data_IF_043068200348
#
_entry.id   IF_043068200348
#
_cell.length_a   1.000
_cell.length_b   1.000
_cell.length_c   1.000
_cell.angle_alpha   90.00
_cell.angle_beta   90.00
_cell.angle_gamma   90.00
#
_symmetry.space_group_name_H-M   'P 1'
#
loop_
_entity.id
_entity.type
_entity.pdbx_description
1 polymer ?
#
# COMPACT_ATOMS: atom_id res chain seq x y z
N UNK A 1 -8.66 12.21 17.19
CA UNK A 1 -8.23 10.96 17.08
C UNK A 1 -7.02 10.63 16.12
N UNK A 2 -6.16 9.66 16.49
CA UNK A 2 -5.56 9.13 15.30
C UNK A 2 -6.18 8.64 14.00
N UNK A 3 -6.72 8.42 12.92
CA UNK A 3 -7.35 8.45 12.42
C UNK A 3 -6.48 7.66 11.02
N UNK A 4 -5.17 6.79 11.34
CA UNK A 4 -4.55 6.17 10.05
C UNK A 4 -3.74 4.71 10.69
N UNK A 5 -3.22 4.13 10.25
CA UNK A 5 -2.51 2.94 10.88
C UNK A 5 -1.92 3.24 11.96
N UNK A 6 -1.64 4.27 12.33
CA UNK A 6 -0.46 4.39 13.57
C UNK A 6 -1.34 4.31 14.84
N UNK A 7 -2.51 4.32 14.62
CA UNK A 7 -3.60 3.87 15.65
C UNK A 7 -4.17 2.95 16.25
N UNK A 8 -3.08 1.78 15.20
CA UNK A 8 -2.99 0.48 15.93
C UNK A 8 -1.47 0.65 16.82
N UNK A 9 -1.67 0.14 18.27
CA UNK A 9 -0.72 0.08 19.02
C UNK A 9 0.11 -0.96 18.61
N UNK A 10 1.35 -0.73 18.59
CA UNK A 10 2.73 -0.84 18.18
C UNK A 10 3.14 -1.08 16.60
N UNK A 11 2.41 -0.43 15.79
CA UNK A 11 3.16 0.01 14.78
C UNK A 11 3.55 1.20 14.57
N UNK A 12 4.61 1.59 13.71
CA UNK A 12 5.26 2.82 13.80
C UNK A 12 5.39 2.81 11.78
N UNK A 13 5.55 4.04 10.82
CA UNK A 13 5.34 4.31 9.76
C UNK A 13 6.21 5.34 9.45
N UNK A 14 7.22 4.93 8.71
CA UNK A 14 7.97 5.88 8.14
C UNK A 14 8.21 6.02 6.47
N UNK A 15 7.91 7.15 5.54
CA UNK A 15 8.38 7.53 4.63
C UNK A 15 9.70 8.09 3.95
N UNK A 16 10.43 7.39 3.08
CA UNK A 16 11.71 7.97 2.52
C UNK A 16 11.54 8.58 0.75
N UNK A 17 10.96 9.78 0.61
CA UNK A 17 10.95 10.07 -0.82
C UNK A 17 12.16 10.49 -1.26
N UNK A 18 12.14 10.00 -2.70
CA UNK A 18 13.40 10.52 -3.78
C UNK A 18 13.01 11.83 -3.98
N UNK A 19 14.13 12.65 -4.04
CA UNK A 19 14.39 14.14 -4.11
C UNK A 19 14.61 14.49 -5.51
N UNK A 20 15.35 13.44 -6.61
CA UNK A 20 15.34 13.64 -7.88
C UNK A 20 14.53 13.21 -8.56
N UNK A 21 13.86 11.75 -8.23
CA UNK A 21 12.18 11.82 -8.99
C UNK A 21 11.03 11.28 -8.06
N UNK A 22 10.29 11.46 -8.35
CA UNK A 22 8.62 11.37 -7.41
C UNK A 22 8.46 9.60 -7.68
N UNK A 23 9.50 8.87 -6.96
CA UNK A 23 9.66 7.52 -6.33
C UNK A 23 10.02 7.69 -4.91
N UNK A 24 9.76 6.42 -3.84
CA UNK A 24 10.21 6.62 -2.48
C UNK A 24 10.05 5.23 -1.87
N UNK A 25 10.00 4.75 -0.73
CA UNK A 25 9.49 3.85 0.17
C UNK A 25 8.87 4.42 1.57
N UNK A 26 7.96 3.60 1.71
CA UNK A 26 7.13 3.10 3.31
C UNK A 26 7.74 2.58 3.80
N UNK A 27 8.01 2.26 5.09
CA UNK A 27 8.43 0.72 5.95
C UNK A 27 7.40 1.36 7.21
N UNK A 28 6.87 -0.22 7.43
CA UNK A 28 6.05 -0.49 8.46
C UNK A 28 6.71 -0.86 9.71
N UNK A 29 6.94 -0.56 10.51
CA UNK A 29 7.79 -1.30 11.80
C UNK A 29 7.17 -2.10 12.52
N UNK A 30 7.29 -2.70 13.70
CA UNK A 30 6.24 -3.45 14.65
C UNK A 30 7.41 -3.35 15.92
N UNK A 31 6.85 -2.69 16.92
CA UNK A 31 7.43 -2.71 17.96
C UNK A 31 7.47 -4.54 18.99
N UNK A 32 8.46 -4.79 19.05
CA UNK A 32 8.48 -6.44 18.88
C UNK A 32 8.15 -7.09 17.64
N UNK A 33 7.08 -7.65 18.01
CA UNK A 33 6.76 -8.37 16.75
C UNK A 33 5.13 -8.95 16.22
N UNK A 34 4.92 -9.10 15.34
CA UNK A 34 3.48 -9.14 14.62
C UNK A 34 3.51 -10.63 14.11
N UNK A 35 1.92 -11.54 14.17
CA UNK A 35 1.19 -12.36 13.47
C UNK A 35 1.60 -11.46 11.79
N UNK A 36 2.05 -12.33 10.90
CA UNK A 36 2.07 -11.43 9.41
C UNK A 36 1.21 -12.57 8.46
N UNK A 37 0.35 -12.19 7.96
CA UNK A 37 -0.12 -12.34 6.71
C UNK A 37 -0.10 -11.88 4.99
N UNK A 38 -0.54 -12.50 4.07
CA UNK A 38 -0.64 -11.58 2.72
C UNK A 38 -1.74 -12.53 1.86
N UNK A 39 -2.73 -11.47 1.42
CA UNK A 39 -2.97 -11.69 0.21
C UNK A 39 -2.44 -11.16 -1.16
N UNK A 40 -2.68 -11.86 -2.56
CA UNK A 40 -2.09 -11.31 -3.37
C UNK A 40 -3.01 -11.58 -4.69
N UNK A 41 -3.72 -10.58 -5.20
CA UNK A 41 -4.68 -11.04 -6.21
C UNK A 41 -4.41 -10.65 -7.40
N UNK A 42 -3.45 -9.75 -7.93
CA UNK A 42 -2.77 -9.11 -8.91
C UNK A 42 -2.57 -10.21 -10.10
N UNK A 43 -2.50 -10.06 -11.07
CA UNK A 43 -1.67 -11.23 -12.12
C UNK A 43 -0.41 -10.65 -12.61
N UNK A 44 0.12 -9.92 -11.85
CA UNK A 44 1.65 -9.25 -12.37
C UNK A 44 2.09 -8.82 -10.61
N UNK A 45 2.41 -9.18 -9.53
CA UNK A 45 2.85 -8.95 -8.22
C UNK A 45 4.47 -8.94 -8.58
N UNK A 46 5.10 -7.84 -8.09
CA UNK A 46 6.37 -7.65 -7.24
C UNK A 46 6.66 -7.97 -5.83
N UNK A 47 6.99 -8.91 -5.65
CA UNK A 47 7.22 -9.06 -3.99
C UNK A 47 8.19 -10.02 -3.43
N UNK A 48 8.80 -9.79 -2.28
CA UNK A 48 9.45 -10.54 -1.45
C UNK A 48 9.00 -10.80 -0.28
N UNK A 49 9.78 -12.18 -0.20
CA UNK A 49 9.49 -12.88 1.12
C UNK A 49 8.05 -13.09 1.60
N UNK A 50 7.18 -13.16 0.57
CA UNK A 50 5.88 -13.69 0.86
C UNK A 50 5.01 -15.30 1.28
N UNK A 51 6.15 -16.34 0.75
CA UNK A 51 6.01 -17.76 1.11
C UNK A 51 6.19 -18.29 2.15
N UNK A 52 6.87 -17.43 3.09
CA UNK A 52 7.02 -17.40 4.56
C UNK A 52 5.80 -17.19 5.77
N UNK A 53 4.58 -16.23 5.22
CA UNK A 53 4.01 -15.89 5.46
C UNK A 53 2.61 -16.70 5.08
N UNK A 54 2.58 -17.71 4.23
CA UNK A 54 2.18 -18.87 4.00
C UNK A 54 1.66 -19.56 5.59
N UNK A 55 0.08 -19.86 5.88
CA UNK A 55 0.51 -20.32 6.76
C UNK A 55 0.21 -22.07 7.53
N UNK A 56 0.78 -22.46 6.33
CA UNK A 56 1.84 -23.57 6.51
C UNK A 56 3.05 -23.44 6.99
N UNK A 57 3.57 -22.54 6.96
CA UNK A 57 5.37 -22.27 7.33
C UNK A 57 5.63 -21.98 8.99
N UNK A 58 6.28 -21.87 9.40
CA UNK A 58 6.46 -22.29 11.06
C UNK A 58 7.40 -20.86 11.08
N UNK A 59 7.51 -20.17 10.53
CA UNK A 59 7.76 -18.99 11.15
C UNK A 59 6.39 -17.94 10.82
N UNK A 60 6.18 -17.23 12.00
CA UNK A 60 4.92 -16.52 12.04
C UNK A 60 4.70 -14.83 12.20
N UNK A 61 5.77 -14.72 12.92
CA UNK A 61 5.84 -13.78 13.33
C UNK A 61 6.97 -12.19 12.02
N UNK A 62 6.43 -11.51 12.09
CA UNK A 62 7.24 -10.58 11.04
C UNK A 62 7.86 -8.93 11.81
N UNK A 63 8.78 -8.14 11.43
CA UNK A 63 9.20 -7.20 12.08
C UNK A 63 8.87 -5.84 11.67
N UNK A 64 9.52 -6.16 10.21
CA UNK A 64 8.35 -5.04 9.28
C UNK A 64 7.92 -5.46 7.84
N UNK A 65 7.33 -4.54 7.61
CA UNK A 65 6.73 -4.62 5.91
C UNK A 65 7.06 -3.05 5.38
N UNK A 66 7.75 -3.40 3.99
CA UNK A 66 7.93 -2.53 3.28
C UNK A 66 7.40 -1.86 1.79
N UNK A 67 6.42 -1.42 1.32
CA UNK A 67 6.17 -0.96 0.09
C UNK A 67 6.81 0.06 -0.66
N UNK A 68 7.18 -0.29 -1.71
CA UNK A 68 8.00 0.92 -2.51
C UNK A 68 7.75 1.39 -3.96
N UNK A 69 8.25 2.39 -4.28
CA UNK A 69 7.71 2.78 -5.76
C UNK A 69 9.46 1.46 -6.46
N UNK A 70 9.54 1.71 -7.99
CA UNK A 70 10.65 1.24 -8.42
C UNK A 70 10.56 -0.11 -9.22
N UNK A 71 9.59 -0.82 -9.33
CA UNK A 71 8.97 -1.73 -9.71
C UNK A 71 10.31 -3.07 -8.71
N UNK A 72 10.19 -4.01 -9.66
CA UNK A 72 11.38 -4.96 -9.17
C UNK A 72 12.30 -4.86 -8.39
N UNK A 73 12.79 -3.52 -9.04
CA UNK A 73 13.91 -2.78 -8.53
C UNK A 73 13.64 -2.54 -7.10
N UNK A 74 12.81 -2.17 -6.58
CA UNK A 74 12.25 -1.33 -5.44
C UNK A 74 12.37 -2.35 -4.54
N UNK A 75 12.18 -3.65 -4.65
CA UNK A 75 12.31 -4.44 -3.65
C UNK A 75 13.79 -4.27 -2.68
N UNK A 76 14.84 -4.13 -3.01
CA UNK A 76 16.10 -3.66 -2.74
C UNK A 76 15.82 -2.76 -1.07
N UNK A 77 14.96 -1.79 -1.36
CA UNK A 77 14.82 -1.27 0.05
C UNK A 77 14.29 -1.66 1.13
N UNK A 78 13.35 -3.46 1.07
CA UNK A 78 13.36 -4.17 2.27
C UNK A 78 15.08 -4.41 2.42
N UNK A 79 16.05 -4.60 2.01
CA UNK A 79 17.19 -5.12 2.52
C UNK A 79 17.93 -3.91 3.34
N UNK A 80 17.47 -2.49 3.22
CA UNK A 80 17.77 -1.51 3.81
C UNK A 80 17.62 -1.43 5.44
N UNK A 81 15.99 -1.80 5.28
CA UNK A 81 14.98 -2.20 6.30
C UNK A 81 15.74 -3.28 7.44
N UNK A 82 16.05 -4.33 6.52
CA UNK A 82 17.06 -5.41 7.30
C UNK A 82 18.08 -5.00 8.15
N UNK A 83 18.93 -4.00 7.38
CA UNK A 83 19.83 -3.72 8.25
C UNK A 83 19.76 -2.94 8.99
N UNK A 84 18.52 -1.92 9.33
CA UNK A 84 18.65 -0.77 10.35
C UNK A 84 17.97 -2.15 11.79
N UNK A 85 17.21 -3.15 11.26
CA UNK A 85 16.89 -4.20 12.52
C UNK A 85 17.55 -4.82 12.98
N UNK A 86 18.78 -5.23 12.21
CA UNK A 86 19.94 -5.79 12.52
C UNK A 86 20.20 -4.76 13.71
N UNK A 87 20.99 -3.94 13.34
CA UNK A 87 21.60 -2.83 14.06
C UNK A 87 21.45 -2.39 15.39
N UNK A 88 19.50 -2.94 15.05
CA UNK A 88 19.01 -2.46 16.85
C UNK A 88 18.46 -3.70 17.36
N UNK A 89 19.50 -5.12 17.05
CA UNK A 89 18.98 -6.41 17.49
C UNK A 89 17.40 -6.72 17.22
N UNK A 90 16.79 -6.35 16.32
CA UNK A 90 15.19 -6.74 16.51
C UNK A 90 15.46 -7.99 15.14
N UNK A 91 14.56 -9.04 15.30
CA UNK A 91 14.70 -10.07 14.45
C UNK A 91 14.69 -12.07 15.12
N UNK A 92 13.96 -12.44 14.10
CA UNK A 92 13.83 -14.18 14.24
C UNK A 92 14.92 -14.42 15.06
N UNK A 93 14.76 -14.81 16.60
CA UNK A 93 15.91 -15.56 17.04
C UNK A 93 16.82 -17.09 16.66
N UNK A 94 17.55 -16.63 15.94
CA UNK A 94 18.28 -17.56 14.90
C UNK A 94 19.72 -18.53 15.64
N UNK A 95 19.39 -18.37 16.94
CA UNK A 95 20.60 -18.99 17.40
C UNK A 95 21.84 -18.12 17.43
N UNK A 96 22.38 -17.94 16.38
CA UNK A 96 23.97 -17.42 16.11
C UNK A 96 23.44 -15.40 16.24
N UNK A 97 22.62 -15.41 15.68
CA UNK A 97 22.31 -13.92 15.04
C UNK A 97 20.20 -14.00 15.64
N UNK A 98 20.43 -12.69 15.28
CA UNK A 98 18.68 -11.75 15.11
C UNK A 98 18.47 -11.89 12.87
N UNK A 99 17.85 -12.66 12.84
CA UNK A 99 17.46 -12.35 11.35
C UNK A 99 16.24 -12.09 11.28
N UNK A 100 15.99 -10.15 10.78
CA UNK A 100 14.86 -9.52 10.47
C UNK A 100 14.33 -10.56 9.05
N UNK A 101 12.91 -9.99 9.75
CA UNK A 101 11.96 -10.86 8.56
C UNK A 101 11.12 -9.36 8.03
N UNK A 102 11.44 -8.93 6.84
CA UNK A 102 10.41 -7.99 6.48
C UNK A 102 10.32 -8.38 4.91
N UNK A 103 9.09 -8.54 4.76
CA UNK A 103 8.28 -8.84 3.64
C UNK A 103 7.95 -7.24 2.77
N UNK A 104 8.04 -7.92 1.31
CA UNK A 104 7.87 -6.75 0.49
C UNK A 104 6.58 -6.56 -0.76
N UNK A 105 6.36 -5.27 -1.08
CA UNK A 105 5.23 -5.63 -2.11
C UNK A 105 6.43 -4.11 -2.79
N UNK A 106 5.99 -3.87 -4.14
CA UNK A 106 6.33 -2.61 -5.37
C UNK A 106 5.00 -2.87 -6.04
N UNK A 107 5.08 -0.93 -6.24
CA UNK A 107 4.45 -0.74 -6.92
C UNK A 107 5.58 0.32 -8.68
N UNK A 108 5.23 -0.29 -10.42
CA UNK A 108 5.61 0.65 -10.82
C UNK A 108 5.51 1.95 -11.23
N UNK A 109 6.42 2.81 -10.96
CA UNK A 109 6.34 3.91 -10.79
C UNK A 109 7.49 4.73 -11.77
N UNK A 110 7.98 3.84 -12.67
CA UNK A 110 9.12 3.94 -13.54
C UNK A 110 8.95 5.18 -14.97
N UNK A 111 7.58 5.01 -15.56
CA UNK A 111 7.35 6.01 -15.99
C UNK A 111 7.39 7.74 -16.10
N UNK A 112 7.09 7.65 -14.30
CA UNK A 112 7.14 9.10 -13.42
C UNK A 112 8.30 9.83 -13.33
N UNK A 113 7.98 11.19 -13.65
CA UNK A 113 9.47 11.65 -13.52
C UNK A 113 10.92 11.90 -14.08
N UNK A 114 10.43 11.08 -15.38
CA UNK A 114 12.20 11.00 -16.32
C UNK A 114 12.98 10.02 -15.88
N UNK A 115 14.14 10.13 -15.48
CA UNK A 115 15.15 8.85 -15.32
C UNK A 115 14.69 7.66 -14.41
N UNK A 116 14.22 6.54 -14.95
CA UNK A 116 14.05 5.28 -14.65
C UNK A 116 14.82 4.65 -13.87
N UNK A 117 16.32 5.57 -13.97
CA UNK A 117 17.41 4.61 -12.99
C UNK A 117 17.54 4.94 -11.59
N UNK A 118 16.37 5.83 -11.53
CA UNK A 118 16.65 6.56 -10.49
C UNK A 118 15.42 6.00 -9.37
N UNK A 119 15.49 5.21 -8.40
CA UNK A 119 14.79 4.27 -7.86
C UNK A 119 15.20 3.91 -6.32
N UNK A 120 14.07 3.69 -5.58
CA UNK A 120 14.48 3.08 -4.28
C UNK A 120 15.91 2.15 -4.29
N UNK A 121 16.84 2.08 -3.15
CA UNK A 121 17.51 1.11 -2.83
C UNK A 121 17.50 0.68 -1.67
N UNK A 122 18.53 0.00 -1.30
CA UNK A 122 18.40 -0.12 0.37
C UNK A 122 18.94 1.30 1.16
N UNK A 123 19.54 2.36 0.91
CA UNK A 123 19.32 3.12 1.89
C UNK A 123 17.58 4.16 1.82
N UNK A 124 17.01 3.96 0.55
CA UNK A 124 15.27 4.35 0.70
C UNK A 124 14.65 3.79 1.98
N UNK A 125 15.18 2.39 2.12
CA UNK A 125 14.59 1.55 2.98
C UNK A 125 15.38 1.70 4.55
N UNK A 126 16.34 2.17 4.79
CA UNK A 126 16.86 2.51 6.06
C UNK A 126 16.63 3.36 6.33
N UNK A 127 16.52 4.48 5.80
CA UNK A 127 16.24 5.87 6.13
C UNK A 127 14.38 6.02 6.26
N UNK A 128 13.84 5.66 5.62
CA UNK A 128 12.30 4.98 6.03
C UNK A 128 12.00 4.35 7.72
N UNK A 129 12.75 3.33 7.72
CA UNK A 129 12.76 2.95 9.10
C UNK A 129 13.17 3.62 10.27
N UNK A 130 14.80 4.32 9.77
CA UNK A 130 14.70 5.28 10.70
C UNK A 130 13.93 6.92 11.24
N UNK A 131 13.32 6.88 10.13
CA UNK A 131 12.12 7.97 10.36
C UNK A 131 11.02 7.65 10.57
N UNK A 132 10.66 6.10 11.08
CA UNK A 132 9.32 5.79 11.49
C UNK A 132 9.14 6.05 13.10
N UNK A 133 7.86 6.48 12.97
CA UNK A 133 7.29 7.26 14.20
C UNK A 133 5.64 6.58 14.26
N UNK A 134 5.18 6.61 15.53
CA UNK A 134 3.65 6.43 16.22
C UNK A 134 2.83 7.44 15.73
N UNK A 135 3.42 8.75 15.32
CA UNK A 135 2.58 9.54 14.73
C UNK A 135 1.52 9.52 14.40
N UNK A 136 0.42 10.29 14.12
CA UNK A 136 -0.47 10.60 12.84
C UNK A 136 0.54 10.07 10.94
N UNK A 137 0.00 9.47 10.34
CA UNK A 137 0.80 9.07 9.24
C UNK A 137 0.55 9.63 8.23
N UNK A 138 1.18 10.48 7.16
CA UNK A 138 1.41 11.63 6.41
C UNK A 138 0.73 11.04 4.57
N UNK A 139 0.01 11.36 4.49
CA UNK A 139 -0.55 11.29 3.03
C UNK A 139 -0.30 11.80 1.78
N UNK A 140 -0.84 11.49 0.63
CA UNK A 140 -0.34 11.86 -0.54
C UNK A 140 1.07 11.14 -1.32
N UNK A 141 1.41 12.06 -1.82
CA UNK A 141 2.85 11.98 -3.45
C UNK A 141 3.43 11.87 -1.69
N UNK A 142 4.25 10.74 -1.61
CA UNK A 142 5.00 10.41 -0.30
C UNK A 142 5.60 9.23 -0.68
N UNK A 143 6.82 8.79 0.74
CA UNK A 143 6.75 7.31 0.45
C UNK A 143 6.73 6.32 -0.92
N UNK A 144 6.31 5.32 -0.52
CA UNK A 144 5.66 4.83 -1.99
C UNK A 144 5.07 5.13 -2.88
N UNK A 145 4.24 6.09 -2.43
CA UNK A 145 3.16 6.65 -3.30
C UNK A 145 3.34 7.67 -3.79
N UNK A 146 4.64 8.06 -3.75
CA UNK A 146 5.59 9.14 -4.63
C UNK A 146 4.76 9.29 -5.76
N UNK A 147 4.91 8.44 -6.50
CA UNK A 147 5.35 8.46 -8.00
C UNK A 147 3.73 7.62 -8.57
N UNK A 148 3.05 7.15 -7.55
CA UNK A 148 1.47 6.28 -8.04
C UNK A 148 0.65 7.38 -8.93
N UNK A 149 -0.21 6.30 -9.69
CA UNK A 149 -1.38 7.14 -10.37
C UNK A 149 -2.25 6.07 -10.37
N UNK A 150 -3.53 6.47 -11.18
CA UNK A 150 -4.49 5.41 -11.42
C UNK A 150 -5.22 6.16 -12.71
N UNK A 151 -6.02 5.60 -12.95
CA UNK A 151 -6.90 5.77 -14.40
C UNK A 151 -6.51 5.99 -15.57
N UNK A 152 -5.58 4.68 -15.61
CA UNK A 152 -4.60 4.39 -16.70
C UNK A 152 -4.87 3.41 -17.93
N UNK A 153 -6.69 3.42 -18.24
CA UNK A 153 -7.40 2.99 -19.81
C UNK A 153 -7.00 3.53 -20.40
N UNK A 154 -7.68 4.67 -20.49
CA UNK A 154 -6.83 6.29 -21.25
C UNK A 154 -5.61 6.45 -21.96
N UNK A 155 -4.76 5.83 -21.09
CA UNK A 155 -3.52 5.97 -21.58
C UNK A 155 -2.81 6.96 -20.43
N UNK A 156 -1.56 6.71 -20.10
CA UNK A 156 -0.71 7.37 -19.08
C UNK A 156 -1.00 8.76 -18.96
N UNK A 157 -0.92 9.59 -20.39
CA UNK A 157 -1.47 10.94 -20.42
C UNK A 157 -2.53 11.66 -19.98
N UNK A 158 -3.28 10.49 -19.61
CA UNK A 158 -4.79 10.95 -19.38
C UNK A 158 -4.89 10.52 -17.96
N UNK A 159 -3.62 9.85 -17.06
CA UNK A 159 -4.26 9.36 -15.59
C UNK A 159 -4.14 10.57 -14.31
N UNK A 160 -4.95 10.13 -13.50
CA UNK A 160 -4.39 10.87 -12.35
C UNK A 160 -3.40 10.60 -11.33
N UNK A 161 -2.74 11.76 -10.80
CA UNK A 161 -2.09 11.67 -9.40
C UNK A 161 -2.73 11.22 -8.28
N UNK A 162 -1.91 9.89 -7.69
CA UNK A 162 -2.58 9.33 -6.32
C UNK A 162 -1.06 9.35 -5.35
N UNK A 163 -1.44 8.69 -4.35
CA UNK A 163 -0.65 8.88 -3.44
C UNK A 163 -0.40 7.37 -2.02
N UNK A 164 -0.52 7.42 -0.91
CA UNK A 164 -0.62 7.25 0.34
C UNK A 164 -2.08 7.67 0.53
N UNK A 165 -2.68 6.89 1.25
CA UNK A 165 -4.07 6.60 1.89
C UNK A 165 -4.07 5.33 2.98
N UNK A 166 -4.61 6.31 4.03
CA UNK A 166 -5.00 5.70 5.58
C UNK A 166 -5.61 5.54 6.40
N UNK A 167 -6.52 5.10 6.69
CA UNK A 167 -7.35 5.13 7.83
C UNK A 167 -7.80 3.87 8.71
N UNK A 168 -8.47 4.40 10.09
CA UNK A 168 -8.33 3.14 11.00
C UNK A 168 -10.24 3.24 11.85
N UNK A 169 -10.41 2.42 12.12
CA UNK A 169 -11.49 2.10 12.62
C UNK A 169 -11.15 1.62 14.35
N UNK A 170 -12.30 2.29 14.96
CA UNK A 170 -11.96 1.93 16.83
C UNK A 170 -13.54 1.60 17.19
N UNK A 171 -13.13 0.30 17.60
CA UNK A 171 -14.65 0.02 18.07
C UNK A 171 -14.68 0.62 19.65
N UNK A 172 -15.87 1.10 20.50
CA UNK A 172 -15.67 0.68 21.66
C UNK A 172 -15.36 0.21 22.83
N UNK A 173 -14.84 -1.34 22.38
CA UNK A 173 -14.34 -2.00 23.38
C UNK A 173 -13.20 -2.17 23.37
N UNK A 174 -12.17 -0.87 22.41
CA UNK A 174 -10.86 -1.04 22.15
C UNK A 174 -10.39 -1.73 21.03
N UNK A 175 -11.13 -2.74 20.51
CA UNK A 175 -10.51 -3.23 18.71
C UNK A 175 -10.39 -2.04 17.94
N UNK A 176 -9.07 -2.44 17.47
CA UNK A 176 -8.60 -1.17 16.19
C UNK A 176 -8.19 -2.35 15.05
N UNK A 177 -8.95 -1.42 13.44
CA UNK A 177 -8.34 -1.80 12.43
C UNK A 177 -7.90 -1.41 11.44
N UNK A 178 -6.76 -0.90 11.29
CA UNK A 178 -6.56 0.30 10.59
C UNK A 178 -5.99 -0.62 9.06
N UNK A 179 -5.75 0.64 7.71
CA UNK A 179 -5.32 0.42 6.81
C UNK A 179 -4.35 1.54 6.30
N UNK A 180 -3.63 0.83 5.43
CA UNK A 180 -2.64 2.09 4.60
C UNK A 180 -2.45 1.40 2.85
N UNK A 181 -2.47 2.41 2.49
CA UNK A 181 -2.38 1.57 0.50
C UNK A 181 -1.34 2.75 -0.11
N UNK A 182 -0.86 2.32 -0.95
CA UNK A 182 -0.35 2.99 -2.04
C UNK A 182 -0.86 2.64 -3.52
N UNK A 183 -1.76 3.31 -4.11
CA UNK A 183 -2.52 2.90 -5.21
C UNK A 183 -2.11 3.51 -6.29
N UNK A 184 -1.71 2.72 -7.09
CA UNK A 184 -1.06 2.68 -8.59
C UNK A 184 -1.90 2.26 -9.78
N UNK A 185 -3.44 2.02 -9.50
CA UNK A 185 -4.19 1.09 -10.43
C UNK A 185 -4.03 1.11 -12.04
N UNK A 186 -4.40 0.77 -12.46
CA UNK A 186 -5.26 0.87 -13.69
C UNK A 186 -6.64 1.47 -13.42
N UNK A 187 -7.12 0.98 -13.01
CA UNK A 187 -8.84 1.34 -12.73
C UNK A 187 -8.72 2.66 -12.18
N UNK A 188 -9.94 3.69 -11.90
CA UNK A 188 -10.37 4.51 -11.09
C UNK A 188 -10.53 4.44 -9.57
N UNK A 189 -10.13 5.57 -8.83
CA UNK A 189 -11.01 5.67 -7.50
C UNK A 189 -12.27 5.62 -7.32
N UNK A 190 -13.11 4.99 -6.82
CA UNK A 190 -14.72 5.17 -6.91
C UNK A 190 -14.90 5.49 -5.02
N UNK A 191 -15.67 6.35 -4.75
CA UNK A 191 -16.27 6.34 -3.37
C UNK A 191 -17.29 5.14 -3.45
N UNK A 192 -17.22 4.55 -2.51
CA UNK A 192 -18.31 3.57 -2.89
C UNK A 192 -19.61 4.25 -1.93
N UNK A 193 -19.48 5.37 -1.12
CA UNK A 193 -20.52 5.91 -0.60
C UNK A 193 -21.48 6.73 -1.80
N UNK A 194 -20.83 7.14 -2.75
CA UNK A 194 -21.67 8.02 -3.64
C UNK A 194 -21.32 7.28 -4.75
N UNK A 195 -20.80 5.92 -5.50
CA UNK A 195 -20.43 5.65 -6.78
C UNK A 195 -19.84 7.09 -7.53
N UNK A 196 -19.05 7.68 -7.14
CA UNK A 196 -18.56 8.72 -8.14
C UNK A 196 -17.03 8.38 -7.91
N UNK A 197 -16.47 8.92 -9.16
CA UNK A 197 -14.86 8.67 -9.22
C UNK A 197 -14.31 10.06 -8.53
N UNK A 198 -13.66 9.54 -7.71
CA UNK A 198 -12.50 10.49 -7.00
C UNK A 198 -11.80 11.07 -7.69
N UNK A 199 -10.62 10.25 -8.26
CA UNK A 199 -9.63 10.42 -9.31
C UNK A 199 -9.14 8.94 -10.41
N UNK A 200 -9.15 9.42 -11.75
CA UNK A 200 -9.25 8.15 -12.86
C UNK A 200 -8.46 8.92 -13.97
N UNK A 201 -9.20 8.39 -15.08
CA UNK A 201 -8.92 8.75 -16.24
C UNK A 201 -9.53 10.09 -16.40
N UNK A 202 -8.94 10.67 -17.05
CA UNK A 202 -9.49 12.52 -17.11
C UNK A 202 -9.47 12.28 -18.83
N UNK A 203 -10.91 13.38 -19.24
CA UNK A 203 -11.11 14.02 -20.48
C UNK A 203 -10.26 14.49 -20.95
N UNK A 204 -10.43 15.38 -22.19
CA UNK A 204 -9.65 16.63 -22.39
C UNK A 204 -9.92 18.21 -21.73
N UNK A 205 -11.07 18.18 -21.48
CA UNK A 205 -11.70 19.22 -20.54
C UNK A 205 -11.51 19.03 -18.96
N UNK A 206 -11.02 17.85 -18.51
CA UNK A 206 -10.41 17.84 -16.63
C UNK A 206 -11.35 17.15 -16.28
N UNK A 207 -12.71 16.43 -16.45
CA UNK A 207 -13.42 15.93 -16.11
C UNK A 207 -12.69 14.47 -16.32
N UNK A 208 -13.62 13.72 -15.61
CA UNK A 208 -13.62 12.39 -14.82
C UNK A 208 -14.51 11.38 -16.43
N UNK A 209 -13.37 10.63 -17.07
CA UNK A 209 -14.44 9.70 -18.35
C UNK A 209 -15.08 8.42 -17.69
N UNK A 210 -14.66 8.14 -16.44
CA UNK A 210 -15.16 7.12 -16.07
C UNK A 210 -15.09 5.68 -16.36
N UNK A 211 -13.75 4.86 -16.03
CA UNK A 211 -13.15 3.70 -16.32
C UNK A 211 -14.46 2.79 -16.48
N UNK A 212 -15.54 2.66 -15.47
CA UNK A 212 -16.80 1.58 -16.37
C UNK A 212 -17.36 2.09 -17.22
N UNK A 213 -17.26 2.70 -17.48
CA UNK A 213 -17.93 3.12 -19.10
C UNK A 213 -17.24 2.98 -20.50
N UNK A 214 -15.97 3.42 -20.15
CA UNK A 214 -14.39 2.87 -21.29
C UNK A 214 -14.99 1.50 -21.18
N UNK A 215 -14.95 0.68 -20.68
CA UNK A 215 -15.09 -0.84 -20.57
C UNK A 215 -16.32 -1.13 -21.02
N UNK A 216 -17.19 -1.18 -20.29
CA UNK A 216 -18.59 -0.90 -21.16
C UNK A 216 -19.02 -1.11 -22.72
N UNK A 217 -18.22 0.48 -22.84
CA UNK A 217 -17.84 0.50 -24.78
C UNK A 217 -16.92 -0.40 -25.39
N UNK A 218 -16.00 -1.23 -24.71
CA UNK A 218 -15.59 -1.93 -25.23
C UNK A 218 -14.12 -2.40 -25.15
N UNK A 219 -14.26 -0.85 -24.24
CA UNK A 219 -12.21 -0.79 -23.83
C UNK A 219 -11.76 -0.03 -25.12
N UNK A 220 -10.40 -0.08 -24.57
CA UNK A 220 -9.15 1.19 -25.32
C UNK A 220 -8.76 0.01 -26.22
N UNK A 221 -8.30 0.68 -27.47
CA UNK A 221 -7.63 -0.31 -28.77
C UNK A 221 -6.20 -0.51 -28.29
N UNK A 222 -5.39 0.41 -27.01
CA UNK A 222 -4.98 -0.68 -26.49
C UNK A 222 -4.27 -0.55 -24.87
N UNK A 223 -4.44 -2.00 -24.48
CA UNK A 223 -4.62 -2.48 -23.48
C UNK A 223 -3.19 -1.86 -22.74
N UNK A 224 -3.73 -1.48 -21.14
CA UNK A 224 -2.32 -1.35 -20.56
C UNK A 224 -1.28 -2.59 -20.51
N UNK A 225 0.03 -2.12 -20.82
CA UNK A 225 1.07 -2.86 -20.68
C UNK A 225 0.87 -3.68 -18.99
N UNK A 226 1.60 -4.98 -19.35
CA UNK A 226 1.00 -5.82 -18.25
C UNK A 226 2.42 -5.45 -17.36
N UNK A 227 2.25 -5.65 -16.10
CA UNK A 227 3.13 -4.96 -14.30
C UNK A 227 3.46 -3.63 -14.05
N UNK A 228 2.63 -2.85 -15.18
CA UNK A 228 2.59 -1.25 -14.75
C UNK A 228 1.73 -0.60 -13.89
N UNK A 229 0.97 -1.88 -13.51
CA UNK A 229 0.12 -1.37 -12.61
C UNK A 229 0.10 -2.25 -10.99
N UNK A 230 -0.19 -1.29 -9.90
CA UNK A 230 -0.06 -2.11 -8.67
C UNK A 230 -0.78 -1.16 -7.97
N UNK A 231 -1.81 -2.20 -6.90
CA UNK A 231 -2.17 -1.11 -5.53
C UNK A 231 -1.13 -2.05 -4.23
N UNK A 232 0.12 -1.54 -3.82
CA UNK A 232 0.20 -2.34 -2.64
C UNK A 232 -0.54 -1.72 -1.04
N UNK A 233 -1.11 -2.64 -0.04
CA UNK A 233 -1.44 -2.02 0.90
C UNK A 233 -0.70 -3.13 2.15
N UNK A 234 -1.46 -2.32 3.33
CA UNK A 234 -1.42 -3.20 4.42
C UNK A 234 -2.97 -3.04 5.59
N UNK A 235 -3.28 -4.32 6.07
CA UNK A 235 -4.01 -4.09 7.27
C UNK A 235 -3.37 -4.21 8.37
N UNK A 236 -4.00 -3.64 9.46
CA UNK A 236 -3.40 -4.30 10.63
C UNK A 236 -4.31 -3.76 11.99
N UNK A 237 -4.66 -5.17 12.96
CA UNK A 237 -5.30 -5.01 13.88
C UNK A 237 -4.45 -4.93 15.33
N UNK A 238 -4.99 -4.80 16.55
CA UNK A 238 -4.14 -4.91 17.68
C UNK A 238 -5.01 -6.51 18.10
N UNK A 239 -6.00 -6.55 17.61
CA UNK A 239 -6.32 -8.22 18.29
C UNK A 239 -5.46 -9.66 18.34
N UNK A 240 -5.63 -10.28 18.80
CA UNK A 240 -4.70 -11.75 18.80
C UNK A 240 -5.47 -12.66 17.97
N UNK A 241 -4.11 -12.89 16.99
CA UNK A 241 -4.59 -13.51 15.69
C UNK A 241 -3.74 -15.01 15.35
N UNK A 242 -4.31 -15.84 15.39
CA UNK A 242 -3.56 -16.67 14.64
C UNK A 242 -3.11 -16.82 13.01
N UNK A 243 -1.71 -17.09 12.48
CA UNK A 243 -1.54 -16.78 10.67
C UNK A 243 -2.48 -17.20 9.53
N UNK A 244 -2.92 -18.09 9.96
CA UNK A 244 -4.23 -18.68 9.10
C UNK A 244 -5.45 -17.14 9.40
N UNK A 245 -5.96 -17.14 10.23
CA UNK A 245 -6.78 -15.78 10.54
C UNK A 245 -6.54 -14.13 10.31
N UNK A 246 -4.95 -14.16 10.14
CA UNK A 246 -4.45 -12.72 9.49
C UNK A 246 -4.36 -13.01 8.43
N UNK A 247 -3.83 -14.03 7.52
CA UNK A 247 -3.88 -14.35 6.32
C UNK A 247 -5.44 -14.38 5.85
N UNK A 248 -6.41 -14.57 6.46
CA UNK A 248 -8.20 -14.33 6.45
C UNK A 248 -8.31 -13.00 6.01
N UNK A 249 -7.66 -12.43 6.93
CA UNK A 249 -8.14 -10.88 7.63
C UNK A 249 -7.27 -10.04 6.24
N UNK A 250 -6.34 -10.04 5.54
CA UNK A 250 -5.86 -10.27 4.47
C UNK A 250 -6.64 -9.52 2.84
N UNK A 251 -7.22 -11.51 2.66
CA UNK A 251 -8.14 -12.05 2.22
C UNK A 251 -9.32 -10.74 2.20
N UNK A 252 -9.89 -10.54 2.96
CA UNK A 252 -10.87 -9.68 3.20
C UNK A 252 -10.94 -8.60 2.86
N UNK A 253 -10.05 -7.79 3.48
CA UNK A 253 -9.34 -6.56 3.17
C UNK A 253 -8.99 -6.29 1.45
N UNK A 254 -8.90 -7.12 0.62
CA UNK A 254 -9.26 -7.34 -1.19
C UNK A 254 -10.42 -6.68 -1.47
N UNK A 255 -11.19 -7.21 -0.58
CA UNK A 255 -13.23 -6.36 -0.94
C UNK A 255 -13.46 -5.30 -0.42
N UNK A 256 -12.15 -4.18 0.15
CA UNK A 256 -11.70 -2.89 -0.13
C UNK A 256 -11.11 -2.43 -1.14
N UNK A 257 -10.24 -2.87 -2.60
CA UNK A 257 -9.91 -2.73 -3.25
C UNK A 257 -10.91 -3.00 -4.67
N UNK A 258 -12.00 -4.04 -4.29
CA UNK A 258 -13.03 -4.21 -4.93
C UNK A 258 -14.06 -2.80 -4.98
N UNK A 259 -14.05 -3.13 -3.73
CA UNK A 259 -15.37 -1.47 -3.32
C UNK A 259 -14.72 -0.14 -3.94
N UNK A 260 -13.51 0.58 -3.89
CA UNK A 260 -13.21 1.37 -3.92
C UNK A 260 -12.24 1.52 -5.47
N UNK A 261 -11.76 0.56 -5.87
CA UNK A 261 -10.94 0.51 -7.37
C UNK A 261 -11.84 0.05 -8.74
N UNK A 262 -12.09 0.79 -9.51
CA UNK A 262 -12.88 0.14 -10.88
C UNK A 262 -11.98 0.08 -12.11
N UNK A 263 -11.00 -0.63 -13.05
CA UNK A 263 -11.06 -2.12 -12.23
C UNK A 263 -10.25 -2.52 -11.46
N UNK A 264 -10.18 -3.44 -10.73
CA UNK A 264 -9.24 -3.58 -9.57
C UNK A 264 -8.86 -5.01 -9.84
N UNK A 265 -7.21 -5.74 -9.53
CA UNK A 265 -7.07 -7.12 -9.36
C UNK A 265 -6.80 -7.66 -11.10
N UNK A 266 -6.79 -6.62 -12.08
CA UNK A 266 -6.46 -6.99 -13.49
C UNK A 266 -5.43 -7.71 -13.46
N UNK A 267 -5.22 -8.39 -14.63
CA UNK A 267 -3.70 -9.33 -15.35
C UNK A 267 -2.51 -8.74 -15.19
N UNK A 268 -2.28 -6.98 -15.36
CA UNK A 268 -2.01 -6.39 -15.27
C UNK A 268 -1.39 -5.34 -13.95
N UNK A 269 -2.06 -5.92 -12.89
CA UNK A 269 -1.75 -5.23 -11.84
C UNK A 269 -1.17 -6.29 -10.64
N UNK A 270 -0.05 -5.78 -9.97
CA UNK A 270 0.35 -6.19 -9.13
C UNK A 270 -0.18 -6.77 -7.45
N UNK A 271 -1.38 -6.30 -7.43
CA UNK A 271 -2.41 -5.62 -6.61
C UNK A 271 -2.10 -7.04 -5.20
N UNK A 272 -1.37 -6.13 -3.82
CA UNK A 272 -1.22 -7.27 -2.98
C UNK A 272 -1.18 -6.37 -2.10
N UNK A 273 -1.82 -6.57 -0.29
CA UNK A 273 -1.99 -6.70 0.60
C UNK A 273 -1.69 -6.94 1.37
N UNK A 274 -0.61 -7.08 2.69
CA UNK A 274 0.13 -7.90 3.80
C UNK A 274 -0.89 -7.50 5.37
N UNK A 275 -1.29 -8.72 5.84
CA UNK A 275 -1.78 -8.00 7.02
C UNK A 275 -0.79 -8.14 8.62
N UNK A 276 -1.29 -7.48 9.15
CA UNK A 276 -0.25 -7.49 11.05
C UNK A 276 -1.39 -7.63 11.67
N UNK A 277 -0.81 -8.48 12.74
CA UNK A 277 -1.57 -8.30 14.18
C UNK A 277 -0.80 -8.38 15.41
N UNK A 278 -0.84 -7.62 16.35
CA UNK A 278 -0.10 -6.87 16.89
C UNK A 278 -0.21 -7.49 18.14
N UNK A 279 -1.34 -8.23 18.82
CA UNK A 279 -1.70 -9.02 19.99
C UNK A 279 -1.69 -8.04 21.18
N UNK A 280 -2.23 -6.65 21.20
CA UNK A 280 -2.11 -5.82 22.18
C UNK A 280 -3.58 -5.80 22.60
N UNK A 281 -4.94 -6.14 22.26
CA UNK A 281 -5.73 -6.51 22.34
C UNK A 281 -6.70 -7.00 23.38
N UNK A 282 -6.97 -7.69 24.90
CA UNK A 282 -7.14 -8.88 25.49
C UNK A 282 -8.30 -9.43 25.17
N UNK A 283 -9.40 -8.58 24.20
CA UNK A 283 -10.93 -9.18 24.02
C UNK A 283 -11.10 -10.40 23.15
N UNK A 284 -11.85 -10.66 23.26
CA UNK A 284 -12.46 -12.03 22.25
C UNK A 284 -12.24 -11.90 20.47
N UNK A 285 -11.19 -12.20 19.57
CA UNK A 285 -11.59 -11.42 18.70
C UNK A 285 -12.73 -12.42 17.82
N UNK A 286 -13.45 -11.89 16.95
CA UNK A 286 -14.26 -12.37 15.62
C UNK A 286 -13.83 -11.82 14.45
N UNK A 287 -13.37 -12.90 13.63
CA UNK A 287 -12.49 -12.52 12.23
C UNK A 287 -13.68 -12.09 11.43
N UNK A 288 -14.51 -12.34 11.84
CA UNK A 288 -15.50 -11.82 10.71
C UNK A 288 -16.09 -10.22 10.53
N UNK A 289 -16.04 -9.82 11.82
CA UNK A 289 -16.41 -8.29 12.32
C UNK A 289 -14.55 -8.19 11.81
N UNK A 290 -13.24 -8.36 12.07
CA UNK A 290 -12.12 -7.85 11.93
C UNK A 290 -11.81 -7.77 10.12
N UNK A 291 -12.01 -8.37 9.95
CA UNK A 291 -12.46 -8.56 8.24
C UNK A 291 -13.14 -7.81 7.30
N UNK A 292 -14.58 -7.87 7.82
CA UNK A 292 -14.83 -6.79 7.59
C UNK A 292 -14.90 -4.78 7.56
N UNK A 293 -14.12 -4.88 9.04
CA UNK A 293 -13.63 -3.59 9.21
C UNK A 293 -12.34 -3.16 8.70
N UNK A 294 -11.58 -4.69 8.10
CA UNK A 294 -10.28 -4.50 7.42
C UNK A 294 -10.66 -4.08 5.81
N UNK A 295 -11.83 -4.82 5.47
CA UNK A 295 -12.45 -4.21 4.01
C UNK A 295 -12.87 -2.90 4.02
N UNK A 296 -13.91 -2.38 4.91
CA UNK A 296 -13.82 -0.89 4.99
C UNK A 296 -12.67 -0.15 5.01
N UNK A 297 -11.86 -0.02 6.11
CA UNK A 297 -10.59 0.69 6.54
C UNK A 297 -9.80 0.85 5.35
N UNK A 298 -9.81 -0.32 4.37
CA UNK A 298 -8.80 -0.28 3.22
C UNK A 298 -9.95 0.43 2.00
N UNK A 299 -10.83 0.14 1.66
CA UNK A 299 -11.54 1.00 1.16
C UNK A 299 -11.60 2.86 1.44
N UNK A 300 -11.56 2.97 2.59
CA UNK A 300 -11.27 4.75 2.99
C UNK A 300 -9.95 5.01 2.62
N UNK A 301 -9.05 4.07 2.86
CA UNK A 301 -7.87 4.63 2.45
C UNK A 301 -7.19 4.67 1.23
N UNK A 302 -8.04 3.97 0.51
CA UNK A 302 -7.91 3.86 -1.05
C UNK A 302 -8.58 5.18 -1.33
N UNK A 303 -9.92 5.61 -1.25
CA UNK A 303 -10.62 6.80 -1.41
C UNK A 303 -9.57 8.49 -1.34
N UNK A 304 -8.93 8.31 -0.09
CA UNK A 304 -8.11 9.18 0.90
C UNK A 304 -6.94 9.07 -0.53
N UNK A 305 -6.47 8.03 -0.58
CA UNK A 305 -5.17 7.91 -1.66
C UNK A 305 -5.94 8.96 -2.86
N UNK A 306 -7.23 8.52 -3.38
CA UNK A 306 -7.53 9.37 -4.61
C UNK A 306 -7.72 11.17 -4.50
N UNK A 307 -8.34 11.23 -3.21
CA UNK A 307 -8.46 12.79 -2.72
C UNK A 307 -7.58 13.59 -2.92
N UNK A 308 -5.99 13.44 -2.46
CA UNK A 308 -4.91 13.84 -2.07
C UNK A 308 -4.37 13.83 -3.69
N UNK A 309 -4.90 13.62 -4.92
CA UNK A 309 -4.33 13.70 -6.39
C UNK A 309 -4.53 15.29 -6.39
N UNK A 310 -3.65 15.43 -7.54
CA UNK A 310 -3.99 16.80 -8.24
C UNK A 310 -3.78 16.02 -9.58
N UNK A 311 -4.54 17.12 -10.03
CA UNK A 311 -4.64 17.08 -11.70
C UNK A 311 -3.28 17.35 -12.45
N UNK A 312 -2.87 16.77 -13.12
CA UNK A 312 -1.63 17.24 -14.18
C UNK A 312 -1.70 18.91 -15.14
N UNK A 313 -0.66 19.71 -14.34
CA UNK A 313 -1.06 20.91 -15.14
C UNK A 313 -0.54 20.47 -16.46
N UNK A 314 -1.48 21.09 -17.30
CA UNK A 314 -1.15 21.53 -18.97
C UNK A 314 0.28 21.97 -18.74
N UNK A 315 0.97 21.12 -19.79
CA UNK A 315 2.54 21.05 -20.09
C UNK A 315 3.93 20.66 -19.17
N UNK A 316 3.32 20.18 -18.36
CA UNK A 316 3.74 19.28 -17.51
C UNK A 316 3.83 17.49 -17.31
N UNK A 317 5.06 17.37 -18.22
CA UNK A 317 5.13 15.94 -17.77
C UNK A 317 4.68 15.03 -16.52
N UNK A 318 3.68 14.83 -16.22
CA UNK A 318 2.85 14.26 -14.79
C UNK A 318 3.77 14.92 -13.74
N UNK A 319 4.18 16.17 -13.68
CA UNK A 319 5.49 17.25 -12.31
C UNK A 319 4.23 17.28 -11.07
N UNK A 320 4.57 16.73 -10.37
CA UNK A 320 4.00 16.52 -8.77
C UNK A 320 3.77 17.56 -8.07
N UNK A 321 2.39 18.23 -7.84
CA UNK A 321 2.41 19.26 -6.83
C UNK A 321 2.48 18.35 -5.53
N UNK A 322 3.53 19.47 -4.71
CA UNK A 322 3.67 19.12 -3.19
C UNK A 322 2.20 19.25 -2.83
N UNK A 323 1.83 18.70 -2.24
CA UNK A 323 0.47 19.05 -1.78
C UNK A 323 1.78 19.70 -0.14
N UNK A 324 1.58 20.74 -0.02
CA UNK A 324 2.18 21.60 1.36
C UNK A 324 0.88 21.20 2.35
N UNK A 325 1.15 20.67 3.50
CA UNK A 325 0.14 20.75 4.56
C UNK A 325 -1.67 20.09 4.61
#
# INVERSE_FOLDING_TARGET
MNNTLTAVAGIKVGHFTLAERPTGCTVILVDGDAVGGVSQRGGAPGTRETDLLNPLNMVDKVNAVVLAGGSAFGLEAATGTVRWLEEHNIGWPAGVARVPIVPAAILFDLGVGGNAKIRPTADCGYKAAEAATNAPVSEGSIGAGAGATVGKLGGAGRSTKSGIGTASITLPNGLVVAAIVAVNAVGDIIDPATGKVVAGVRNPDGTFADARRILRAGGNSQPPRAGENTTIGLVATNAVLSKALVTRMAMMADDGYARAISPSHTNGDGDTIFSLATGRWTGTADITIIGALAAEAMADAVVRAGGNSQPPRAGENTTIGLVAT
#
